data_IF_726101527763
#
_entry.id   IF_726101527763
#
_cell.length_a   1.000
_cell.length_b   1.000
_cell.length_c   1.000
_cell.angle_alpha   90.00
_cell.angle_beta   90.00
_cell.angle_gamma   90.00
#
_symmetry.space_group_name_H-M   'P 1'
#
loop_
_entity.id
_entity.type
_entity.pdbx_description
1 polymer ?
#
# COMPACT_ATOMS: atom_id res chain seq x y z
N UNK A 1 -8.36 15.29 -18.81
CA UNK A 1 -6.99 14.62 -18.35
C UNK A 1 -7.20 13.86 -17.40
N UNK A 2 -6.74 12.58 -17.61
CA UNK A 2 -6.76 11.82 -16.54
C UNK A 2 -5.44 11.79 -15.24
N UNK A 3 -6.53 11.72 -13.78
CA UNK A 3 -5.49 11.72 -12.93
C UNK A 3 -4.50 10.73 -13.15
N UNK A 4 -3.31 11.85 -12.54
CA UNK A 4 -2.37 10.00 -12.43
C UNK A 4 -1.77 9.63 -11.13
N UNK A 5 -2.63 8.77 -10.81
CA UNK A 5 -2.67 7.72 -9.27
C UNK A 5 -1.23 7.03 -8.98
N UNK A 6 -0.88 7.96 -7.83
CA UNK A 6 0.40 7.53 -7.14
C UNK A 6 0.32 6.25 -6.71
N UNK A 7 1.15 5.35 -6.65
CA UNK A 7 1.13 4.72 -6.41
C UNK A 7 2.32 4.10 -4.77
N UNK A 8 1.64 3.37 -3.91
CA UNK A 8 2.23 3.51 -2.72
C UNK A 8 2.92 2.10 -2.78
N UNK A 9 3.83 1.39 -1.98
CA UNK A 9 4.57 0.65 -1.43
C UNK A 9 4.43 0.36 -0.07
N UNK A 10 3.78 -0.35 0.62
CA UNK A 10 3.77 -0.52 1.93
C UNK A 10 4.52 -1.87 2.18
N UNK A 11 5.82 -2.16 3.09
CA UNK A 11 6.63 -2.87 3.66
C UNK A 11 6.12 -3.36 5.07
N UNK A 12 5.21 -3.91 5.92
CA UNK A 12 5.30 -4.59 7.48
C UNK A 12 5.19 -5.84 7.75
N UNK A 13 5.86 -6.11 8.64
CA UNK A 13 5.92 -7.77 8.97
C UNK A 13 4.30 -7.63 9.66
N UNK A 14 3.54 -7.22 10.30
CA UNK A 14 2.68 -7.19 10.63
C UNK A 14 1.36 -6.84 9.67
N UNK A 15 0.45 -7.94 9.94
CA UNK A 15 -0.45 -8.57 8.63
C UNK A 15 -2.00 -7.02 8.97
N UNK A 16 -2.14 -6.84 10.24
CA UNK A 16 -2.95 -5.98 10.74
C UNK A 16 -2.64 -4.32 10.41
N UNK A 17 -1.46 -4.47 10.32
CA UNK A 17 -0.88 -2.97 9.56
C UNK A 17 -1.02 -2.81 8.43
N UNK A 18 -0.72 -3.72 7.56
CA UNK A 18 -0.73 -3.76 5.93
C UNK A 18 -2.24 -3.46 5.73
N UNK A 19 -3.12 -4.09 6.10
CA UNK A 19 -4.82 -3.99 6.19
C UNK A 19 -5.08 -2.62 6.19
N UNK A 20 -4.60 -2.34 7.72
CA UNK A 20 -5.18 -0.51 7.71
C UNK A 20 -4.55 0.42 6.99
N UNK A 21 -3.58 0.40 6.34
CA UNK A 21 -3.00 1.58 5.92
C UNK A 21 -3.38 1.21 4.39
N UNK A 22 -3.54 0.14 3.77
CA UNK A 22 -3.97 -0.13 3.15
C UNK A 22 -5.36 0.52 2.76
N UNK A 23 -6.31 0.24 3.50
CA UNK A 23 -7.47 0.77 3.48
C UNK A 23 -7.64 2.55 3.63
N UNK A 24 -6.53 3.16 4.37
CA UNK A 24 -6.99 4.45 4.25
C UNK A 24 -5.93 4.90 2.79
N UNK A 25 -4.87 4.22 2.53
CA UNK A 25 -4.71 4.86 1.58
C UNK A 25 -5.52 4.80 0.32
N UNK A 26 -6.12 3.99 0.32
CA UNK A 26 -7.22 3.26 -1.16
C UNK A 26 -8.27 4.62 -0.77
N UNK A 27 -8.97 4.87 0.82
CA UNK A 27 -9.80 5.66 0.48
C UNK A 27 -9.13 7.42 0.31
N UNK A 28 -8.38 7.43 0.47
CA UNK A 28 -7.18 8.99 -0.10
C UNK A 28 -7.24 8.57 -1.79
N UNK A 29 -7.47 7.82 -2.04
CA UNK A 29 -7.21 7.51 -3.62
C UNK A 29 -5.77 7.42 -3.98
N UNK A 30 -5.02 6.95 -3.30
CA UNK A 30 -3.54 6.11 -3.66
C UNK A 30 -3.92 4.77 -4.53
N UNK A 31 -3.23 4.23 -4.83
CA UNK A 31 -2.89 2.70 -5.43
C UNK A 31 -2.00 2.45 -4.19
N UNK A 32 -2.42 1.26 -3.20
CA UNK A 32 -1.47 0.58 -2.64
C UNK A 32 -1.22 -0.55 -2.39
N UNK A 33 0.19 -1.01 -3.12
CA UNK A 33 1.05 -1.95 -2.71
C UNK A 33 1.22 -2.98 -1.17
N UNK A 34 1.56 -3.83 -0.83
CA UNK A 34 1.47 -4.34 0.23
C UNK A 34 2.27 -5.49 0.10
N UNK A 35 3.34 -5.77 1.17
CA UNK A 35 4.47 -6.81 1.66
C UNK A 35 4.61 -6.69 2.56
N UNK A 36 4.66 -7.99 3.37
CA UNK A 36 4.74 -8.87 5.06
C UNK A 36 6.55 -8.43 5.15
N UNK A 37 7.48 -8.36 3.75
CA UNK A 37 8.83 -8.51 3.69
C UNK A 37 9.36 -7.71 2.53
N UNK A 38 10.45 -7.18 2.96
CA UNK A 38 11.38 -6.95 1.44
C UNK A 38 11.98 -8.09 0.93
N UNK A 39 11.63 -9.21 1.57
CA UNK A 39 12.14 -10.20 0.31
C UNK A 39 10.93 -10.35 -0.75
N UNK A 40 9.56 -9.86 0.24
CA UNK A 40 8.48 -10.28 -1.00
C UNK A 40 8.44 -8.86 -1.61
N UNK A 41 8.99 -7.57 -1.56
CA UNK A 41 9.05 -6.09 -1.66
C UNK A 41 9.43 -5.99 -3.20
N UNK A 42 10.22 -6.82 -3.89
CA UNK A 42 10.88 -7.10 -5.52
C UNK A 42 10.73 -8.00 -6.01
#
# INVERSE_FOLDING_TARGET
MGKHMTTILVIDDEPSILQSLRGILTDEGYRCLAAESSFRGL
#
